data_IF_596456482900
#
_entry.id   IF_596456482900
#
_cell.length_a   1.000
_cell.length_b   1.000
_cell.length_c   1.000
_cell.angle_alpha   90.00
_cell.angle_beta   90.00
_cell.angle_gamma   90.00
#
_symmetry.space_group_name_H-M   'P 1'
#
loop_
_entity.id
_entity.type
_entity.pdbx_description
1 polymer ?
#
# COMPACT_ATOMS: atom_id res chain seq x y z
N UNK A 1 13.36 23.63 -7.44
CA UNK A 1 12.92 22.75 -6.58
C UNK A 1 12.01 22.38 -6.68
N UNK A 2 11.14 21.71 -7.59
CA UNK A 2 10.06 21.61 -7.77
C UNK A 2 9.76 20.19 -8.09
N UNK A 3 11.23 19.18 -8.35
CA UNK A 3 10.82 18.02 -9.64
C UNK A 3 10.47 17.03 -7.56
N UNK A 4 11.03 17.16 -7.11
CA UNK A 4 10.85 15.97 -5.50
C UNK A 4 9.54 15.56 -5.70
N UNK A 5 8.85 16.40 -4.79
CA UNK A 5 7.86 16.49 -4.19
C UNK A 5 6.36 15.82 -5.63
N UNK A 6 6.89 16.33 -6.73
CA UNK A 6 6.11 15.32 -7.97
C UNK A 6 6.42 14.19 -8.51
N UNK A 7 7.94 13.58 -8.20
CA UNK A 7 8.05 12.19 -7.99
C UNK A 7 8.12 11.16 -7.07
N UNK A 8 7.53 11.99 -5.65
CA UNK A 8 7.39 11.35 -4.70
C UNK A 8 5.52 11.04 -5.17
N UNK A 9 4.87 12.40 -5.78
CA UNK A 9 3.41 12.01 -5.59
C UNK A 9 3.28 10.75 -6.74
N UNK A 10 4.14 10.98 -7.87
CA UNK A 10 3.88 10.40 -9.16
C UNK A 10 4.10 8.82 -8.78
N UNK A 11 5.65 8.48 -7.92
CA UNK A 11 5.76 6.75 -7.53
C UNK A 11 4.72 6.64 -6.49
N UNK A 12 4.00 7.36 -5.68
CA UNK A 12 2.82 6.57 -5.17
C UNK A 12 1.80 6.37 -5.45
N UNK A 13 1.15 6.92 -6.47
CA UNK A 13 0.34 6.85 -7.49
C UNK A 13 0.51 6.06 -8.54
N UNK A 14 1.56 5.49 -8.81
CA UNK A 14 2.32 4.47 -9.78
C UNK A 14 1.69 3.24 -8.85
N UNK A 15 2.58 3.30 -7.56
CA UNK A 15 2.22 2.54 -7.07
C UNK A 15 1.07 1.79 -6.28
N UNK A 16 0.17 2.53 -6.15
CA UNK A 16 -1.04 2.20 -5.39
C UNK A 16 -1.60 1.38 -7.32
N UNK A 17 -2.06 1.89 -7.99
CA UNK A 17 -2.38 1.31 -9.17
C UNK A 17 -1.91 0.10 -9.42
N UNK A 18 -0.34 -0.01 -9.52
CA UNK A 18 0.28 -1.19 -9.79
C UNK A 18 -0.10 -2.16 -8.34
N UNK A 19 -0.23 -2.16 -7.79
CA UNK A 19 -0.53 -3.36 -6.55
C UNK A 19 -1.74 -3.60 -6.78
N UNK A 20 -2.94 -2.69 -7.46
CA UNK A 20 -3.99 -3.67 -7.63
C UNK A 20 -4.14 -4.41 -8.76
N UNK A 21 -3.35 -3.97 -9.65
CA UNK A 21 -3.26 -4.81 -11.16
C UNK A 21 -2.65 -5.97 -10.57
N UNK A 22 -1.20 -5.85 -10.05
CA UNK A 22 -0.54 -6.94 -10.12
C UNK A 22 -1.51 -7.76 -8.80
N UNK A 23 -2.17 -7.72 -8.13
CA UNK A 23 -2.70 -8.65 -7.08
C UNK A 23 -3.71 -9.19 -7.66
N UNK A 24 -5.02 -8.37 -9.05
CA UNK A 24 -6.14 -9.07 -9.53
C UNK A 24 -5.53 -10.25 -10.64
N UNK A 25 -3.78 -9.50 -11.49
CA UNK A 25 -3.17 -10.65 -12.19
C UNK A 25 -2.70 -12.19 -11.48
N UNK A 26 -2.04 -11.71 -10.06
CA UNK A 26 -2.32 -13.08 -9.64
C UNK A 26 -2.75 -13.90 -8.91
N UNK A 27 -4.13 -13.17 -8.67
CA UNK A 27 -5.37 -14.60 -8.68
C UNK A 27 -5.97 -14.96 -9.43
N UNK A 28 -6.20 -14.38 -11.32
CA UNK A 28 -5.96 -14.60 -12.39
C UNK A 28 -5.04 -15.76 -12.93
N UNK A 29 -4.17 -15.58 -12.43
CA UNK A 29 -3.03 -16.57 -13.26
C UNK A 29 -2.37 -18.05 -11.93
N UNK A 30 -3.29 -17.84 -10.61
CA UNK A 30 -2.56 -18.81 -9.57
C UNK A 30 -3.25 -19.82 -9.93
N UNK A 31 -4.61 -20.20 -10.53
CA UNK A 31 -5.59 -21.27 -10.66
C UNK A 31 -5.70 -22.07 -11.94
N UNK A 32 -4.06 -21.43 -12.72
CA UNK A 32 -4.14 -21.76 -14.05
C UNK A 32 -3.24 -22.96 -14.04
N UNK A 33 -3.13 -24.59 -14.21
CA UNK A 33 -1.81 -25.51 -13.47
C UNK A 33 -1.08 -26.07 -15.07
N UNK A 34 -0.32 -24.85 -14.94
CA UNK A 34 0.55 -23.99 -16.29
C UNK A 34 2.02 -23.69 -15.95
N UNK A 35 3.48 -23.95 -15.87
CA UNK A 35 4.21 -23.46 -15.24
C UNK A 35 4.78 -22.27 -15.66
N UNK A 36 3.93 -21.55 -16.87
CA UNK A 36 4.69 -20.24 -17.21
C UNK A 36 3.50 -19.22 -16.14
N UNK A 37 2.11 -20.11 -16.25
CA UNK A 37 1.16 -19.06 -15.37
C UNK A 37 1.34 -19.30 -14.03
N UNK A 38 2.50 -20.46 -13.27
CA UNK A 38 2.92 -20.15 -11.91
C UNK A 38 4.25 -19.31 -11.88
N UNK A 39 4.81 -18.75 -13.05
CA UNK A 39 6.06 -17.75 -12.57
C UNK A 39 5.49 -16.59 -12.60
N UNK A 40 4.85 -16.36 -14.09
CA UNK A 40 3.95 -15.14 -13.70
C UNK A 40 2.78 -14.82 -12.57
N UNK A 41 2.22 -15.62 -11.86
CA UNK A 41 2.21 -15.33 -10.58
C UNK A 41 2.78 -15.33 -9.42
N UNK A 42 3.62 -15.98 -9.27
CA UNK A 42 4.78 -15.67 -8.57
C UNK A 42 5.10 -14.20 -8.82
N UNK A 43 5.87 -13.82 -9.91
CA UNK A 43 6.22 -12.16 -10.22
C UNK A 43 5.42 -11.62 -9.85
N UNK A 44 4.08 -11.40 -10.22
CA UNK A 44 2.77 -10.14 -10.00
C UNK A 44 2.47 -10.16 -8.46
N UNK A 45 2.94 -11.70 -7.84
CA UNK A 45 2.61 -11.12 -6.31
C UNK A 45 3.33 -10.51 -5.59
N UNK A 46 4.89 -10.82 -5.90
CA UNK A 46 6.07 -10.32 -5.89
C UNK A 46 6.52 -8.66 -5.59
N UNK A 47 5.90 -8.37 -7.21
CA UNK A 47 5.44 -7.30 -7.05
C UNK A 47 4.69 -6.25 -6.47
N UNK A 48 3.48 -7.12 -6.98
CA UNK A 48 2.47 -6.35 -5.80
C UNK A 48 2.34 -6.00 -4.00
N UNK A 49 3.22 -6.56 -3.64
CA UNK A 49 3.94 -6.70 -2.43
C UNK A 49 4.83 -5.36 -2.35
N UNK A 50 6.03 -5.54 -3.41
CA UNK A 50 6.61 -4.52 -3.39
C UNK A 50 6.25 -3.04 -3.54
N UNK A 51 5.41 -3.00 -4.35
CA UNK A 51 4.64 -2.07 -4.95
C UNK A 51 3.20 -1.26 -3.53
N UNK A 52 2.73 -2.46 -2.68
CA UNK A 52 1.89 -2.21 -1.43
C UNK A 52 3.18 -1.21 -0.56
N UNK A 53 3.96 -2.03 -0.07
CA UNK A 53 5.27 -1.39 0.45
C UNK A 53 5.34 0.26 0.04
N UNK A 54 5.39 0.49 -0.97
CA UNK A 54 5.91 1.80 -1.41
C UNK A 54 4.82 2.61 -1.29
N UNK A 55 3.45 2.21 -1.48
CA UNK A 55 2.27 2.91 -1.78
C UNK A 55 1.75 3.58 -0.20
N UNK A 56 2.14 2.48 0.49
CA UNK A 56 2.07 2.84 2.25
C UNK A 56 2.71 3.95 2.73
N UNK A 57 4.02 3.47 2.59
CA UNK A 57 4.66 4.95 2.56
C UNK A 57 4.28 6.59 2.17
N UNK A 58 4.15 6.17 1.26
CA UNK A 58 3.36 7.75 0.43
C UNK A 58 2.18 8.12 1.14
N UNK A 59 1.03 7.14 1.39
CA UNK A 59 -0.31 6.97 1.86
C UNK A 59 0.10 7.89 3.24
N UNK A 60 0.92 7.19 3.74
CA UNK A 60 1.34 7.48 5.44
C UNK A 60 1.91 9.31 5.40
N UNK A 61 2.94 9.37 4.33
CA UNK A 61 3.40 11.15 4.05
C UNK A 61 2.35 11.73 3.58
N UNK A 62 1.34 11.37 2.94
CA UNK A 62 0.46 11.77 2.43
C UNK A 62 -1.02 12.60 3.51
N UNK A 63 -1.43 11.58 4.61
CA UNK A 63 -1.79 11.67 5.64
C UNK A 63 -1.68 12.56 7.20
N UNK A 64 -0.03 12.53 7.27
CA UNK A 64 0.81 12.57 8.33
C UNK A 64 0.34 14.08 8.86
N UNK A 65 0.04 15.01 7.87
CA UNK A 65 -0.34 16.43 8.83
C UNK A 65 -2.13 16.32 9.29
N UNK A 66 -2.47 15.53 8.96
CA UNK A 66 -4.42 15.23 9.20
C UNK A 66 -4.45 14.49 9.96
N UNK A 67 -3.52 13.27 10.59
CA UNK A 67 -3.77 11.92 11.34
C UNK A 67 -2.57 11.58 11.59
N UNK A 68 -1.56 12.63 12.37
CA UNK A 68 -0.22 12.36 12.89
C UNK A 68 0.28 10.91 13.42
N UNK A 69 -0.76 9.83 14.00
CA UNK A 69 -0.83 8.80 14.93
C UNK A 69 -1.11 7.65 13.51
N UNK A 70 -2.71 8.23 12.93
CA UNK A 70 -3.45 7.14 12.41
C UNK A 70 -1.78 6.81 10.83
N UNK A 71 -2.00 7.69 10.24
CA UNK A 71 -1.18 7.76 9.10
C UNK A 71 0.22 6.81 9.08
N UNK A 72 0.63 7.09 9.51
CA UNK A 72 2.15 6.22 10.26
C UNK A 72 2.12 5.41 10.72
N UNK A 73 1.05 5.01 11.56
CA UNK A 73 0.48 3.43 12.26
C UNK A 73 0.15 2.31 10.80
N UNK A 74 -0.65 3.36 10.27
CA UNK A 74 -1.40 2.38 9.21
C UNK A 74 -0.05 2.20 8.16
N UNK A 75 0.68 3.17 7.85
CA UNK A 75 1.61 2.97 7.06
C UNK A 75 2.82 1.63 7.21
N UNK A 76 3.29 1.81 8.47
CA UNK A 76 4.07 1.09 9.04
C UNK A 76 3.40 -0.66 9.18
N UNK A 77 2.02 -0.81 9.55
CA UNK A 77 1.83 -1.87 9.28
C UNK A 77 1.46 -2.60 8.15
N UNK A 78 1.21 -1.54 6.93
CA UNK A 78 1.11 -2.34 5.13
C UNK A 78 2.34 -2.85 5.18
N UNK A 79 3.24 -1.39 5.33
CA UNK A 79 4.66 -1.84 4.86
C UNK A 79 5.56 -3.12 5.71
N UNK A 80 5.22 -3.65 6.74
CA UNK A 80 5.74 -5.01 7.41
C UNK A 80 4.68 -5.87 6.62
N UNK A 81 3.61 -5.88 6.75
CA UNK A 81 2.57 -6.89 5.84
C UNK A 81 3.19 -7.49 4.80
N UNK A 82 3.55 -6.34 3.88
CA UNK A 82 3.94 -6.31 2.24
C UNK A 82 5.30 -7.42 2.30
N UNK A 83 6.17 -6.85 3.46
CA UNK A 83 7.60 -7.86 3.53
C UNK A 83 7.22 -8.97 3.96
N UNK A 84 6.35 -9.34 4.81
CA UNK A 84 5.68 -10.72 5.62
C UNK A 84 5.17 -11.81 4.41
N UNK A 85 4.48 -10.75 3.78
CA UNK A 85 3.65 -11.36 2.42
C UNK A 85 4.74 -12.57 1.62
N UNK A 86 5.94 -11.55 1.20
CA UNK A 86 6.37 -11.55 0.66
C UNK A 86 7.23 -12.53 0.80
N UNK A 87 7.98 -12.50 2.01
CA UNK A 87 8.72 -13.77 2.35
C UNK A 87 7.93 -15.04 2.86
N UNK A 88 6.69 -14.73 3.03
CA UNK A 88 6.01 -16.33 3.34
C UNK A 88 5.59 -16.84 2.18
N UNK A 89 5.61 -16.35 1.25
CA UNK A 89 4.55 -16.60 -0.41
C UNK A 89 6.54 -17.43 -0.43
N UNK A 90 7.55 -16.57 -0.68
CA UNK A 90 8.89 -17.05 -0.71
C UNK A 90 9.11 -18.58 -0.23
N UNK A 91 8.83 -18.72 0.95
CA UNK A 91 9.22 -20.15 1.95
C UNK A 91 8.33 -20.92 1.44
N UNK A 92 6.79 -20.56 0.88
CA UNK A 92 5.73 -21.87 0.17
C UNK A 92 6.68 -22.04 -0.98
N UNK A 93 7.27 -21.01 -1.81
CA UNK A 93 7.71 -21.44 -2.97
C UNK A 93 9.08 -22.50 -3.38
N UNK A 94 9.84 -22.32 -2.03
CA UNK A 94 11.07 -22.91 -1.76
C UNK A 94 10.74 -24.21 -0.91
N UNK A 95 9.35 -24.69 -0.91
CA UNK A 95 9.16 -25.92 -0.34
C UNK A 95 7.78 -26.17 -0.45
N UNK A 96 7.81 -26.71 -2.05
CA UNK A 96 6.37 -27.37 -2.77
C UNK A 96 5.88 -27.85 -2.19
N UNK A 97 6.18 -29.44 -1.94
CA UNK A 97 5.93 -30.67 -0.90
C UNK A 97 6.00 -30.88 0.44
N UNK A 98 5.66 -29.31 1.10
CA UNK A 98 4.96 -29.47 2.57
C UNK A 98 3.52 -29.41 2.47
N UNK A 99 3.36 -30.58 3.08
CA UNK A 99 1.80 -30.87 3.26
C UNK A 99 1.54 -29.62 4.74
N UNK A 100 0.31 -29.04 4.36
CA UNK A 100 -0.48 -27.84 5.32
C UNK A 100 0.03 -28.30 6.89
N UNK A 101 -0.36 -29.75 7.47
CA UNK A 101 0.52 -29.91 8.49
C UNK A 101 1.70 -29.77 9.28
N UNK A 102 3.15 -29.77 7.77
CA UNK A 102 4.14 -29.84 8.31
C UNK A 102 4.55 -28.63 8.27
N UNK A 103 3.72 -27.20 7.90
CA UNK A 103 4.36 -25.98 7.68
C UNK A 103 4.97 -25.63 9.24
N UNK A 104 6.59 -25.67 9.17
CA UNK A 104 7.18 -25.34 10.53
C UNK A 104 6.61 -24.33 11.25
N UNK A 105 6.42 -24.02 13.04
CA UNK A 105 5.43 -22.86 13.21
C UNK A 105 6.40 -21.81 13.28
N UNK A 106 7.66 -22.06 13.11
CA UNK A 106 8.46 -20.29 12.73
C UNK A 106 7.80 -19.97 11.38
N UNK A 107 7.33 -20.51 10.43
CA UNK A 107 6.35 -19.77 9.23
C UNK A 107 5.68 -19.14 9.52
N UNK A 108 4.55 -19.54 10.90
CA UNK A 108 3.50 -18.99 11.32
C UNK A 108 3.77 -17.58 12.02
N UNK A 109 4.68 -17.37 12.81
CA UNK A 109 5.58 -16.32 13.13
C UNK A 109 5.64 -15.49 12.29
N UNK A 110 5.87 -15.57 10.89
CA UNK A 110 5.99 -14.30 10.04
C UNK A 110 4.31 -14.19 9.64
N UNK A 111 3.44 -15.29 9.31
CA UNK A 111 2.15 -15.11 8.93
C UNK A 111 1.30 -14.20 9.58
N UNK A 112 1.14 -14.42 10.50
CA UNK A 112 0.76 -13.85 11.85
C UNK A 112 0.44 -12.52 11.73
N UNK A 113 1.56 -11.91 11.99
CA UNK A 113 2.23 -9.97 11.82
C UNK A 113 1.90 -9.65 10.61
N UNK A 114 2.14 -10.60 9.47
CA UNK A 114 1.61 -10.25 8.10
C UNK A 114 0.21 -9.82 8.33
N UNK A 115 -0.37 -10.58 8.61
CA UNK A 115 -2.16 -10.81 8.42
C UNK A 115 -2.77 -9.70 9.36
N UNK A 116 -2.15 -9.44 10.78
CA UNK A 116 -2.69 -8.58 11.23
C UNK A 116 -2.18 -6.95 10.58
N UNK A 117 -1.19 -6.81 9.86
CA UNK A 117 -0.77 -6.11 9.05
C UNK A 117 -1.36 -5.00 8.15
N UNK A 118 -2.16 -6.74 7.19
CA UNK A 118 -3.14 -5.68 6.03
C UNK A 118 -3.94 -5.93 6.37
N UNK A 119 -4.71 -6.59 7.54
CA UNK A 119 -6.05 -6.34 8.19
C UNK A 119 -6.16 -5.31 8.38
N UNK A 120 -5.46 -5.23 9.75
CA UNK A 120 -5.22 -3.76 10.82
C UNK A 120 -4.61 -2.85 10.30
N UNK A 121 -3.80 -2.87 9.48
CA UNK A 121 -3.00 -1.89 8.70
C UNK A 121 -4.26 -0.65 7.53
N UNK A 122 -5.14 -1.82 7.09
CA UNK A 122 -5.89 -1.42 5.85
C UNK A 122 -7.16 -0.57 6.69
N UNK A 123 -7.43 -1.43 7.97
CA UNK A 123 -8.55 -0.77 9.18
C UNK A 123 -8.33 0.55 9.56
N UNK A 124 -7.10 0.99 9.58
CA UNK A 124 -6.37 1.92 10.75
C UNK A 124 -6.16 3.46 9.10
N UNK A 125 -5.93 2.62 7.98
CA UNK A 125 -5.81 3.65 6.83
C UNK A 125 -7.42 4.20 6.51
N UNK A 126 -8.51 2.90 6.63
CA UNK A 126 -9.50 3.54 6.45
C UNK A 126 -10.10 5.05 7.65
N UNK A 127 -9.63 4.32 8.59
CA UNK A 127 -10.08 5.15 9.89
C UNK A 127 -9.21 6.65 9.60
N UNK A 128 -8.19 6.52 9.42
CA UNK A 128 -7.23 7.48 8.85
C UNK A 128 -8.02 8.81 7.70
N UNK A 129 -8.60 8.10 7.05
CA UNK A 129 -9.28 8.49 5.97
C UNK A 129 -10.55 9.45 6.09
N UNK A 130 -11.02 8.68 7.20
CA UNK A 130 -12.10 9.46 7.93
C UNK A 130 -11.75 10.21 8.88
N UNK A 131 -11.09 10.42 9.30
CA UNK A 131 -10.20 11.76 10.44
C UNK A 131 -9.43 13.05 9.56
N UNK A 132 -9.14 12.37 8.33
CA UNK A 132 -8.55 13.74 7.59
C UNK A 132 -9.36 14.38 6.92
N UNK A 133 -10.61 14.13 6.46
CA UNK A 133 -11.91 14.59 6.82
C UNK A 133 -11.52 15.23 4.50
N UNK A 134 -10.78 14.29 3.67
CA UNK A 134 -10.60 14.98 2.73
C UNK A 134 -11.72 14.64 1.69
N UNK A 135 -12.63 14.58 2.21
CA UNK A 135 -13.96 15.08 1.38
C UNK A 135 -14.12 13.68 0.51
N UNK A 136 -13.23 12.44 0.98
CA UNK A 136 -13.95 11.00 -0.11
C UNK A 136 -13.53 10.09 1.06
N UNK A 137 -14.94 10.45 2.30
CA UNK A 137 -15.17 9.17 3.34
C UNK A 137 -15.43 7.70 2.46
N UNK A 138 -16.14 8.01 1.56
CA UNK A 138 -16.56 6.25 0.89
C UNK A 138 -15.34 5.27 0.92
N UNK A 139 -14.03 6.03 0.60
CA UNK A 139 -13.18 5.25 0.24
C UNK A 139 -12.38 4.26 2.00
N UNK A 140 -13.33 5.22 2.71
CA UNK A 140 -13.08 4.30 3.62
C UNK A 140 -13.84 3.14 4.19
N UNK A 141 -15.06 3.53 3.82
CA UNK A 141 -16.43 2.40 3.64
C UNK A 141 -15.74 1.17 2.46
N UNK A 142 -15.02 1.71 1.46
CA UNK A 142 -14.44 0.37 0.24
C UNK A 142 -13.12 0.03 0.66
N UNK A 143 -12.46 0.28 1.77
CA UNK A 143 -11.47 -0.66 1.77
C UNK A 143 -12.12 -1.78 3.27
N UNK A 144 -13.12 -0.76 4.24
CA UNK A 144 -13.46 -1.68 5.17
C UNK A 144 -14.31 -3.19 4.47
N UNK A 145 -15.07 -2.62 3.02
CA UNK A 145 -15.87 -3.63 2.76
C UNK A 145 -15.09 -4.58 2.10
N UNK A 146 -13.71 -4.40 1.60
CA UNK A 146 -12.69 -5.07 1.11
C UNK A 146 -12.05 -6.10 1.89
N UNK A 147 -11.87 -5.87 3.39
CA UNK A 147 -11.10 -6.37 4.23
C UNK A 147 -12.28 -7.55 4.69
N UNK A 148 -13.50 -7.23 4.45
CA UNK A 148 -14.83 -7.91 5.18
C UNK A 148 -14.88 -8.94 4.10
N UNK A 149 -14.78 -8.45 2.82
CA UNK A 149 -15.04 -9.98 1.79
C UNK A 149 -13.72 -10.33 1.50
N UNK A 150 -12.86 -10.10 1.26
CA UNK A 150 -11.34 -10.70 1.39
C UNK A 150 -11.27 -11.68 2.76
N UNK A 151 -11.08 -11.38 3.54
CA UNK A 151 -10.68 -12.12 4.97
C UNK A 151 -12.14 -12.85 5.64
N UNK A 152 -13.18 -12.68 5.52
CA UNK A 152 -14.32 -12.86 5.67
C UNK A 152 -15.20 -14.02 4.70
N UNK A 153 -15.02 -13.63 3.15
CA UNK A 153 -16.55 -13.88 2.78
C UNK A 153 -15.53 -14.99 1.42
N UNK A 154 -13.93 -14.79 1.15
CA UNK A 154 -13.26 -15.37 -0.18
C UNK A 154 -13.19 -16.54 -0.33
N UNK A 155 -13.74 -17.50 1.06
CA UNK A 155 -13.76 -19.02 1.03
C UNK A 155 -15.43 -19.52 0.37
N UNK A 156 -16.16 -18.45 0.45
CA UNK A 156 -17.56 -18.48 -0.01
C UNK A 156 -17.99 -18.99 -1.43
N UNK A 157 -16.96 -18.81 -2.27
CA UNK A 157 -17.18 -19.34 -3.74
C UNK A 157 -16.71 -17.80 -4.70
N UNK A 158 -16.23 -18.34 -5.90
CA UNK A 158 -15.73 -17.35 -6.80
C UNK A 158 -16.46 -16.00 -6.42
N UNK A 159 -17.82 -15.67 -6.68
CA UNK A 159 -18.53 -14.56 -5.98
C UNK A 159 -17.47 -13.54 -5.47
N UNK A 160 -17.33 -14.40 -4.26
CA UNK A 160 -16.78 -13.49 -3.35
C UNK A 160 -15.49 -12.97 -3.36
N UNK A 161 -14.37 -13.56 -4.43
CA UNK A 161 -13.12 -13.29 -5.10
C UNK A 161 -13.50 -12.22 -5.87
N UNK A 162 -14.38 -12.06 -6.53
CA UNK A 162 -14.72 -11.46 -7.81
C UNK A 162 -14.83 -9.86 -7.37
N UNK A 163 -16.01 -10.06 -6.33
CA UNK A 163 -15.79 -8.99 -5.51
C UNK A 163 -14.77 -8.08 -4.66
N UNK A 164 -14.19 -9.38 -3.88
CA UNK A 164 -12.57 -8.34 -3.06
C UNK A 164 -12.16 -8.00 -4.53
N UNK A 165 -11.56 -8.53 -5.45
CA UNK A 165 -11.07 -8.21 -6.67
C UNK A 165 -11.88 -6.73 -6.80
N UNK A 166 -13.02 -6.48 -7.20
CA UNK A 166 -13.52 -5.10 -7.31
C UNK A 166 -13.34 -4.46 -6.45
N UNK A 167 -13.78 -4.64 -4.94
CA UNK A 167 -13.47 -3.62 -4.17
C UNK A 167 -11.40 -2.98 -4.14
N UNK A 168 -10.91 -4.17 -4.39
CA UNK A 168 -9.39 -3.92 -4.19
C UNK A 168 -9.29 -2.62 -5.57
N UNK A 169 -9.25 -2.85 -6.52
CA UNK A 169 -9.40 -2.11 -7.53
C UNK A 169 -10.06 -0.46 -7.49
N UNK A 170 -11.45 -1.02 -7.12
CA UNK A 170 -12.22 0.20 -6.64
C UNK A 170 -11.74 1.32 -5.43
N UNK A 171 -11.07 1.02 -4.58
CA UNK A 171 -10.45 1.78 -3.24
C UNK A 171 -8.90 1.97 -3.75
N UNK A 172 -8.59 0.87 -4.44
CA UNK A 172 -6.95 1.62 -4.46
C UNK A 172 -6.54 2.55 -5.75
N UNK A 173 -8.00 2.80 -7.12
CA UNK A 173 -7.68 2.75 -8.29
C UNK A 173 -8.26 4.84 -7.54
N UNK A 174 -8.88 4.39 -6.50
CA UNK A 174 -9.56 6.21 -5.85
C UNK A 174 -8.54 6.59 -4.99
N UNK A 175 -7.97 5.73 -4.19
CA UNK A 175 -6.77 6.53 -3.19
C UNK A 175 -5.60 6.88 -4.17
N UNK A 176 -5.68 6.56 -5.42
CA UNK A 176 -4.39 7.20 -6.27
C UNK A 176 -4.76 8.02 -7.17
N UNK A 177 -6.26 8.54 -7.24
CA UNK A 177 -6.82 9.57 -7.75
C UNK A 177 -6.68 10.49 -6.57
N UNK A 178 -6.82 10.43 -5.48
CA UNK A 178 -6.90 10.86 -4.35
C UNK A 178 -5.03 11.73 -4.30
N UNK A 179 -4.51 11.07 -4.46
CA UNK A 179 -2.91 11.29 -4.23
C UNK A 179 -2.81 11.74 -5.55
N UNK A 180 -3.23 11.62 -6.85
CA UNK A 180 -2.81 12.44 -8.22
C UNK A 180 -3.18 13.77 -7.74
N UNK A 181 -4.55 14.03 -7.37
CA UNK A 181 -5.09 15.27 -7.30
C UNK A 181 -4.33 16.30 -6.07
N UNK A 182 -3.50 15.50 -4.65
CA UNK A 182 -2.90 15.88 -3.78
C UNK A 182 -2.70 17.34 -4.11
N UNK A 183 -2.33 18.22 -3.61
CA UNK A 183 -1.42 19.56 -3.82
C UNK A 183 0.07 19.07 -3.41
N UNK A 184 1.38 19.89 -4.48
CA UNK A 184 2.37 19.38 -4.11
C UNK A 184 3.12 19.82 -2.71
N UNK A 185 2.56 20.55 -2.53
CA UNK A 185 2.40 21.05 -0.85
C UNK A 185 2.45 20.30 -0.04
N UNK A 186 1.88 19.37 0.00
CA UNK A 186 1.37 18.08 0.92
C UNK A 186 2.55 16.77 0.73
N UNK A 187 3.34 17.07 -0.28
CA UNK A 187 4.72 16.01 -0.62
C UNK A 187 5.95 16.85 -0.34
N UNK A 188 5.61 17.59 0.54
CA UNK A 188 6.84 18.74 0.74
C UNK A 188 7.20 19.07 2.24
N UNK A 189 8.55 19.10 3.05
CA UNK A 189 8.99 19.04 4.25
C UNK A 189 8.75 20.85 4.26
N UNK A 190 8.47 20.87 5.57
CA UNK A 190 8.94 22.27 5.77
C UNK A 190 10.72 23.12 5.74
N UNK A 191 11.27 22.28 6.14
CA UNK A 191 12.75 22.36 5.30
C UNK A 191 13.33 22.52 4.66
N UNK A 192 12.27 21.87 3.14
CA UNK A 192 11.95 22.27 1.85
C UNK A 192 11.90 23.25 1.58
N UNK A 193 10.50 23.95 1.87
CA UNK A 193 10.01 25.70 1.75
C UNK A 193 11.16 26.82 2.49
N UNK A 194 11.39 26.49 3.56
CA UNK A 194 12.35 27.03 4.28
C UNK A 194 13.59 26.92 3.34
N UNK A 195 14.40 26.49 2.95
CA UNK A 195 15.44 26.54 2.09
C UNK A 195 15.02 26.99 0.53
N UNK A 196 13.81 26.78 -0.21
CA UNK A 196 12.95 27.46 -0.88
C UNK A 196 13.07 29.23 -0.77
N UNK A 197 12.68 29.67 0.28
CA UNK A 197 11.97 30.82 0.53
C UNK A 197 13.43 31.87 0.76
N UNK A 198 14.91 30.93 1.32
CA UNK A 198 15.98 31.68 1.79
C UNK A 198 16.64 32.39 0.29
N UNK A 199 16.44 31.34 -0.52
CA UNK A 199 16.93 31.19 -1.97
C UNK A 199 16.17 31.88 -2.76
N UNK A 200 15.09 32.66 -2.47
CA UNK A 200 14.30 33.27 -2.97
C UNK A 200 14.08 34.56 -2.87
N UNK A 201 14.72 35.00 -1.48
CA UNK A 201 14.88 36.27 -0.56
C UNK A 201 16.18 35.99 -0.30
N UNK A 202 17.44 35.94 -0.63
CA UNK A 202 19.23 35.83 -0.31
C UNK A 202 19.09 37.27 0.68
N UNK A 203 18.93 37.01 1.61
CA UNK A 203 19.35 37.57 2.57
C UNK A 203 20.87 39.22 2.16
N UNK A 204 20.75 40.08 2.56
CA UNK A 204 21.24 41.22 1.48
C UNK A 204 22.81 41.27 2.60
N UNK A 205 23.77 40.47 1.46
CA UNK A 205 24.99 40.62 1.99
C UNK A 205 25.56 41.43 2.81
N UNK A 206 25.60 41.28 4.18
CA UNK A 206 26.67 41.96 5.15
C UNK A 206 27.69 42.39 4.63
N UNK A 207 27.72 43.25 4.23
CA UNK A 207 29.24 43.76 3.84
C UNK A 207 30.16 43.62 4.93
N UNK A 208 31.35 43.01 4.67
CA UNK A 208 32.42 42.72 5.61
C UNK A 208 33.52 44.08 5.06
N UNK A 209 33.24 44.71 6.69
CA UNK A 209 34.02 46.37 6.53
C UNK A 209 35.73 45.90 6.95
#
# INVERSE_FOLDING_TARGET
MTELPRIYRLVTVVALVLWSALSVLYIATLAIPDPTFTTVSTFAFLCAQLALGVSAVGLGHLLRDRTPVLAPTAAGLLFVSAIGHAASAGAMLAAPDLDAASIPWSLNLVAIPTMIGVVGGTIVLAVALFRAKLGIAWLGVVLIGWVIVEFFLSGLGVWAQLASAALLIVGFIGLAVVTARSELRDWSTVHEWTVAARVADPEPAIASE
#
